data_IF_378311762655
#
_entry.id   IF_378311762655
#
_cell.length_a   1.000
_cell.length_b   1.000
_cell.length_c   1.000
_cell.angle_alpha   90.00
_cell.angle_beta   90.00
_cell.angle_gamma   90.00
#
_symmetry.space_group_name_H-M   'P 1'
#
loop_
_entity.id
_entity.type
_entity.pdbx_description
1 polymer ?
#
# COMPACT_ATOMS: atom_id res chain seq x y z
N UNK A 1 -4.51 -22.25 -7.73
CA UNK A 1 -4.39 -20.73 -8.50
C UNK A 1 -3.81 -20.66 -9.90
N UNK A 2 -2.48 -21.20 -9.58
CA UNK A 2 -1.25 -21.24 -11.23
C UNK A 2 -1.92 -21.94 -11.98
N UNK A 3 -2.85 -23.06 -11.99
CA UNK A 3 -3.47 -23.50 -13.27
C UNK A 3 -4.63 -22.51 -13.72
N UNK A 4 -4.92 -22.09 -13.10
CA UNK A 4 -6.60 -21.04 -13.46
C UNK A 4 -5.18 -19.58 -14.29
N UNK A 5 -4.17 -19.26 -13.83
CA UNK A 5 -3.59 -18.35 -14.47
C UNK A 5 -2.64 -18.27 -16.10
N UNK A 6 -2.73 -20.19 -16.30
CA UNK A 6 -1.93 -20.44 -17.43
C UNK A 6 -1.16 -20.07 -18.30
N UNK A 7 -1.75 -19.76 -19.75
CA UNK A 7 -0.77 -18.76 -20.33
C UNK A 7 -0.09 -17.19 -19.74
N UNK A 8 -0.34 -16.73 -18.70
CA UNK A 8 -0.09 -15.96 -18.12
C UNK A 8 1.48 -16.27 -17.33
N UNK A 9 1.96 -17.38 -17.28
CA UNK A 9 3.01 -18.27 -16.42
C UNK A 9 3.84 -18.54 -17.48
N UNK A 10 5.20 -17.74 -16.88
CA UNK A 10 6.22 -18.61 -18.10
C UNK A 10 6.16 -20.18 -17.58
N UNK A 11 5.69 -20.85 -18.33
CA UNK A 11 5.23 -22.59 -18.46
C UNK A 11 6.62 -23.59 -18.46
N UNK A 12 7.89 -22.72 -19.14
CA UNK A 12 8.95 -23.65 -19.24
C UNK A 12 10.27 -23.02 -18.51
N UNK A 13 9.70 -21.83 -17.33
CA UNK A 13 10.55 -21.80 -15.98
C UNK A 13 10.61 -22.92 -14.95
N UNK A 14 11.71 -23.64 -14.48
CA UNK A 14 12.05 -24.19 -13.23
C UNK A 14 11.89 -24.20 -12.20
N UNK A 15 11.57 -25.08 -11.99
CA UNK A 15 11.24 -25.00 -9.89
C UNK A 15 12.29 -25.69 -9.26
N UNK A 16 11.75 -25.55 -8.13
CA UNK A 16 13.03 -26.26 -7.03
C UNK A 16 12.96 -27.71 -7.43
N UNK A 17 11.84 -28.61 -7.79
CA UNK A 17 11.74 -29.98 -8.28
C UNK A 17 12.50 -30.05 -9.34
N UNK A 18 12.76 -29.22 -10.02
CA UNK A 18 13.70 -29.60 -11.56
C UNK A 18 12.88 -29.82 -12.57
N UNK A 19 11.18 -30.21 -12.02
CA UNK A 19 10.67 -29.40 -13.25
C UNK A 19 10.03 -28.46 -13.68
N UNK A 20 9.62 -28.03 -14.71
CA UNK A 20 9.25 -26.80 -14.97
C UNK A 20 7.35 -26.70 -14.93
N UNK A 21 7.52 -25.38 -14.67
CA UNK A 21 5.80 -25.12 -14.07
C UNK A 21 5.30 -25.71 -14.78
N UNK A 22 5.15 -25.64 -16.19
CA UNK A 22 4.09 -26.28 -16.90
C UNK A 22 3.96 -27.86 -16.74
N UNK A 23 5.27 -29.02 -16.47
CA UNK A 23 5.23 -29.91 -16.18
C UNK A 23 4.05 -30.08 -14.90
N UNK A 24 4.85 -29.24 -13.78
CA UNK A 24 4.13 -29.81 -12.71
C UNK A 24 2.47 -29.05 -12.39
N UNK A 25 1.96 -27.81 -12.88
CA UNK A 25 0.58 -28.11 -13.79
C UNK A 25 -0.14 -28.92 -14.54
N UNK A 26 0.48 -29.95 -15.14
CA UNK A 26 0.14 -30.77 -16.18
C UNK A 26 -1.52 -31.45 -15.24
N UNK A 27 -0.48 -32.34 -14.03
CA UNK A 27 -1.77 -32.64 -12.94
C UNK A 27 -2.58 -31.93 -12.62
N UNK A 28 -2.44 -30.81 -12.16
CA UNK A 28 -3.02 -29.58 -11.30
C UNK A 28 -4.83 -29.78 -11.95
N UNK A 29 -5.90 -29.53 -10.69
CA UNK A 29 -6.68 -29.54 -11.17
C UNK A 29 -7.62 -28.36 -10.66
N UNK A 30 -8.51 -27.56 -10.77
CA UNK A 30 -9.35 -26.79 -9.88
C UNK A 30 -10.41 -27.56 -9.28
N UNK A 31 -10.43 -27.71 -8.05
CA UNK A 31 -11.61 -28.64 -7.60
C UNK A 31 -12.45 -28.13 -6.97
N UNK A 32 -12.84 -26.87 -6.88
CA UNK A 32 -13.70 -25.55 -6.62
C UNK A 32 -13.66 -24.76 -7.79
N UNK A 33 -14.38 -24.30 -8.89
CA UNK A 33 -14.70 -23.09 -9.42
C UNK A 33 -15.11 -21.91 -8.70
N UNK A 34 -15.84 -22.21 -7.70
CA UNK A 34 -16.64 -21.05 -6.90
C UNK A 34 -15.68 -20.40 -5.62
N UNK A 35 -14.53 -21.02 -5.68
CA UNK A 35 -13.13 -20.59 -4.48
C UNK A 35 -12.22 -20.14 -5.37
N UNK A 36 -11.55 -20.78 -6.48
CA UNK A 36 -10.76 -20.20 -7.53
C UNK A 36 -11.64 -20.41 -9.00
N UNK A 37 -11.24 -18.49 -9.74
CA UNK A 37 -12.42 -18.46 -10.35
C UNK A 37 -11.42 -18.78 -11.62
N UNK A 38 -11.89 -18.59 -13.05
CA UNK A 38 -10.95 -18.64 -14.22
C UNK A 38 -10.96 -17.10 -14.47
N UNK A 39 -9.82 -17.12 -15.39
CA UNK A 39 -9.56 -15.82 -16.02
C UNK A 39 -10.79 -15.06 -16.58
N UNK A 40 -11.44 -16.13 -17.21
CA UNK A 40 -13.15 -15.22 -18.17
C UNK A 40 -13.55 -14.86 -17.00
N UNK A 41 -13.99 -14.98 -15.63
CA UNK A 41 -14.41 -14.74 -15.00
C UNK A 41 -14.23 -14.28 -13.36
N UNK A 42 -13.47 -13.44 -13.35
CA UNK A 42 -12.28 -13.53 -11.62
C UNK A 42 -13.72 -12.91 -10.74
N UNK A 43 -12.91 -12.93 -9.79
CA UNK A 43 -14.09 -12.44 -8.40
C UNK A 43 -14.25 -10.34 -8.59
N UNK A 44 -12.62 -9.96 -9.12
CA UNK A 44 -12.13 -8.83 -9.38
C UNK A 44 -11.18 -8.71 -10.81
N UNK A 45 -11.71 -7.61 -11.85
CA UNK A 45 -10.83 -7.53 -13.08
C UNK A 45 -9.28 -7.00 -12.66
N UNK A 46 -8.88 -6.93 -11.52
CA UNK A 46 -7.54 -6.74 -10.86
C UNK A 46 -7.24 -7.59 -9.82
N UNK A 47 -5.98 -7.45 -9.86
CA UNK A 47 -5.36 -8.05 -8.43
C UNK A 47 -5.72 -6.80 -7.01
N UNK A 48 -5.61 -7.09 -5.98
CA UNK A 48 -5.72 -6.93 -4.30
C UNK A 48 -4.74 -5.67 -3.94
N UNK A 49 -3.48 -6.04 -5.13
CA UNK A 49 -2.43 -4.99 -4.71
C UNK A 49 -1.99 -4.01 -5.74
N UNK A 50 -1.91 -3.03 -5.92
CA UNK A 50 -1.56 -2.37 -7.10
C UNK A 50 -0.08 -0.94 -6.36
N UNK A 51 0.43 -0.76 -7.77
CA UNK A 51 1.42 0.88 -7.33
C UNK A 51 1.02 1.82 -8.31
N UNK A 52 1.42 2.74 -6.95
CA UNK A 52 0.96 4.28 -7.70
C UNK A 52 2.10 4.92 -8.06
N UNK A 53 2.35 6.16 -8.33
CA UNK A 53 3.19 6.72 -9.12
C UNK A 53 2.71 8.22 -8.74
N UNK A 54 3.60 9.55 -8.79
CA UNK A 54 3.90 10.36 -9.11
C UNK A 54 5.53 11.22 -8.34
N UNK A 55 4.76 12.89 -8.03
CA UNK A 55 5.62 13.00 -7.55
C UNK A 55 6.26 12.92 -6.15
N UNK A 56 5.43 12.44 -4.90
CA UNK A 56 5.58 11.67 -4.11
C UNK A 56 6.28 10.70 -3.73
N UNK A 57 6.45 9.78 -5.05
CA UNK A 57 6.68 8.07 -5.01
C UNK A 57 6.75 8.10 -6.64
N UNK A 58 8.24 8.85 -7.19
CA UNK A 58 8.33 8.73 -8.34
C UNK A 58 9.24 6.99 -8.76
N UNK A 59 9.61 6.17 -7.88
CA UNK A 59 9.73 4.79 -8.37
C UNK A 59 8.69 4.14 -7.63
N UNK A 60 7.61 4.56 -7.25
CA UNK A 60 6.38 4.06 -7.12
C UNK A 60 6.09 3.64 -5.27
N UNK A 61 5.33 3.53 -4.84
CA UNK A 61 4.59 3.50 -3.75
C UNK A 61 3.46 2.25 -4.21
N UNK A 62 3.11 1.12 -2.86
CA UNK A 62 2.36 -0.10 -2.84
C UNK A 62 0.90 0.33 -1.99
N UNK A 63 -0.19 -0.17 -2.16
CA UNK A 63 -1.40 -0.07 -1.85
C UNK A 63 -2.49 -1.36 -2.39
N UNK A 64 -2.50 -1.95 -1.06
CA UNK A 64 -3.61 -3.02 -0.78
C UNK A 64 -5.04 -2.43 -1.44
N UNK A 65 -5.52 -2.33 -2.89
CA UNK A 65 -6.62 -1.98 -3.18
C UNK A 65 -7.81 -2.73 -2.59
N UNK A 66 -7.53 -4.04 -2.46
CA UNK A 66 -8.88 -4.85 -2.09
C UNK A 66 -9.17 -4.37 -0.15
N UNK A 67 -8.44 -3.45 0.11
CA UNK A 67 -8.82 -3.57 1.84
C UNK A 67 -9.44 -2.13 1.89
N UNK A 68 -9.36 -1.08 0.66
CA UNK A 68 -9.69 0.50 0.52
C UNK A 68 -10.98 0.40 0.02
N UNK A 69 -12.38 0.74 0.81
CA UNK A 69 -13.15 1.31 0.67
C UNK A 69 -13.74 2.28 -0.37
N UNK A 70 -14.42 2.22 -0.99
CA UNK A 70 -15.05 2.88 -2.48
C UNK A 70 -14.78 3.78 -2.58
N UNK A 71 -15.27 4.90 -1.46
CA UNK A 71 -15.17 6.29 -1.29
C UNK A 71 -14.00 7.01 -0.31
N UNK A 72 -13.17 6.02 -0.70
CA UNK A 72 -11.46 6.16 -0.32
C UNK A 72 -10.41 6.07 -1.34
N UNK A 73 -10.85 5.29 -2.49
CA UNK A 73 -10.22 4.98 -3.03
C UNK A 73 -9.50 6.45 -4.11
N UNK A 74 -10.23 7.14 -4.10
CA UNK A 74 -9.84 8.49 -4.34
C UNK A 74 -9.52 9.35 -3.23
N UNK A 75 -8.52 10.11 -2.86
CA UNK A 75 -8.70 10.73 -1.20
C UNK A 75 -8.00 11.75 -1.55
N UNK A 76 -8.34 12.68 -1.11
CA UNK A 76 -7.28 14.14 -0.61
C UNK A 76 -7.46 14.56 0.65
N UNK A 77 -6.49 14.88 1.49
CA UNK A 77 -6.26 15.51 3.08
C UNK A 77 -4.99 15.88 2.87
N UNK A 78 -5.11 16.60 4.22
CA UNK A 78 -3.90 17.02 5.01
C UNK A 78 -2.85 16.47 5.43
N UNK A 79 -1.47 16.65 5.21
CA UNK A 79 -0.14 16.17 5.58
C UNK A 79 -0.21 16.46 7.22
N UNK A 80 -0.64 15.03 7.99
CA UNK A 80 0.26 14.77 9.67
C UNK A 80 1.69 14.18 9.18
N UNK A 81 2.65 15.23 9.29
CA UNK A 81 3.99 14.85 9.18
C UNK A 81 4.53 14.14 11.05
N UNK A 82 5.20 13.02 10.64
CA UNK A 82 5.67 11.88 11.83
C UNK A 82 6.84 11.76 10.97
N UNK A 83 7.81 11.20 12.09
CA UNK A 83 9.58 11.12 11.23
C UNK A 83 9.70 9.67 11.98
N UNK A 84 8.41 9.11 13.09
CA UNK A 84 8.75 7.89 12.97
C UNK A 84 7.34 7.06 13.57
N UNK A 85 7.00 5.96 13.48
CA UNK A 85 5.68 4.97 13.96
C UNK A 85 5.50 5.63 15.37
N UNK A 86 6.36 5.73 16.64
CA UNK A 86 6.09 6.18 17.82
C UNK A 86 5.40 7.90 17.61
N UNK A 87 6.25 8.74 16.62
CA UNK A 87 5.09 9.79 16.90
C UNK A 87 3.99 9.69 16.17
N UNK A 88 3.71 8.87 15.34
CA UNK A 88 2.09 9.01 14.91
C UNK A 88 1.11 7.89 15.82
N UNK A 89 2.16 7.38 17.06
CA UNK A 89 1.03 6.96 17.94
C UNK A 89 0.71 7.84 19.02
N UNK A 90 1.65 8.92 19.42
CA UNK A 90 1.62 9.75 20.16
C UNK A 90 0.36 10.53 19.33
N UNK A 91 0.88 11.56 18.06
CA UNK A 91 -0.80 11.76 17.89
C UNK A 91 -1.65 11.33 17.70
N UNK A 92 -2.15 10.44 17.66
CA UNK A 92 -3.46 9.03 17.55
C UNK A 92 -3.80 9.75 18.84
N UNK A 93 -2.87 8.90 19.78
CA UNK A 93 -3.31 8.98 21.47
C UNK A 93 -3.66 10.37 22.26
N UNK A 94 -3.05 11.51 21.63
CA UNK A 94 -3.44 12.86 22.03
C UNK A 94 -4.61 13.64 20.97
N UNK A 95 -5.12 12.93 20.33
CA UNK A 95 -6.42 13.51 19.64
C UNK A 95 -6.06 14.53 18.61
N UNK A 96 -4.58 14.40 18.14
CA UNK A 96 -3.88 15.71 17.19
C UNK A 96 -4.62 15.04 15.70
N UNK A 97 -4.92 13.62 15.32
CA UNK A 97 -5.23 13.16 14.40
C UNK A 97 -6.19 13.92 13.65
N UNK A 98 -7.46 14.28 13.08
CA UNK A 98 -8.78 14.71 12.82
C UNK A 98 -8.94 13.81 11.38
N UNK A 99 -10.43 13.67 11.18
CA UNK A 99 -10.89 13.47 9.72
C UNK A 99 -10.25 13.83 8.28
N UNK A 100 -10.41 13.73 7.31
CA UNK A 100 -9.69 14.25 6.41
C UNK A 100 -7.95 14.28 6.03
N UNK A 101 -7.15 14.13 7.35
CA UNK A 101 -5.54 13.78 7.58
C UNK A 101 -5.32 13.12 6.47
N UNK A 102 -4.34 13.11 6.20
CA UNK A 102 -3.00 11.60 5.42
C UNK A 102 -1.60 11.71 6.76
N UNK A 103 -1.65 11.00 7.50
CA UNK A 103 -0.58 10.69 8.03
C UNK A 103 0.59 10.41 7.85
N UNK A 104 1.85 10.62 7.79
CA UNK A 104 3.17 11.25 6.86
C UNK A 104 3.92 10.54 7.12
N UNK A 105 3.97 9.14 7.44
CA UNK A 105 5.34 8.90 8.58
C UNK A 105 6.75 8.06 7.47
N UNK A 106 7.58 9.34 7.86
CA UNK A 106 8.79 8.83 7.24
C UNK A 106 10.05 8.33 8.07
N UNK A 107 10.83 7.69 7.42
CA UNK A 107 12.21 7.33 7.50
C UNK A 107 11.70 5.95 8.43
N UNK A 108 11.11 5.27 8.42
CA UNK A 108 10.47 3.81 8.34
C UNK A 108 11.16 3.36 7.22
N UNK A 109 11.61 3.95 5.94
CA UNK A 109 12.27 2.28 4.84
C UNK A 109 13.26 1.92 5.23
N UNK A 110 13.72 1.02 4.19
CA UNK A 110 14.94 0.41 4.21
C UNK A 110 16.47 0.64 5.34
N UNK A 111 16.57 1.92 5.05
CA UNK A 111 17.72 2.63 5.84
C UNK A 111 17.40 3.50 6.73
N UNK A 112 16.19 4.20 6.45
CA UNK A 112 15.96 4.72 7.69
C UNK A 112 15.41 4.09 8.89
N UNK A 113 14.72 2.95 8.90
CA UNK A 113 14.09 2.14 9.72
C UNK A 113 14.64 0.78 9.87
N UNK A 114 15.73 0.52 10.48
CA UNK A 114 16.68 -0.78 10.13
C UNK A 114 15.47 -1.80 10.61
N UNK A 115 16.03 -2.81 9.60
CA UNK A 115 14.86 -3.96 9.60
C UNK A 115 13.61 -4.08 8.93
N UNK A 116 13.17 -2.83 8.73
CA UNK A 116 12.22 -2.03 8.46
C UNK A 116 10.54 -3.14 8.55
N UNK A 117 10.60 -2.60 10.12
CA UNK A 117 9.37 -3.14 10.63
C UNK A 117 7.88 -2.80 10.10
N UNK A 118 6.91 -3.59 10.35
CA UNK A 118 5.47 -2.93 9.92
C UNK A 118 4.92 -2.19 10.77
N UNK A 119 4.36 -1.24 10.41
CA UNK A 119 3.67 0.10 11.08
C UNK A 119 2.57 -0.64 11.40
N UNK A 120 1.94 -1.75 12.15
CA UNK A 120 1.20 -2.56 12.78
C UNK A 120 0.30 -1.69 13.98
N UNK A 121 1.23 -1.12 14.92
CA UNK A 121 0.71 -0.63 15.98
C UNK A 121 -0.01 0.68 15.46
N UNK A 122 0.20 1.41 14.28
CA UNK A 122 -0.28 2.75 13.77
C UNK A 122 -1.66 2.25 13.61
N UNK A 123 -1.92 1.58 12.68
CA UNK A 123 -3.26 1.09 11.64
C UNK A 123 -3.68 0.16 12.80
N UNK A 124 -3.41 0.01 13.91
CA UNK A 124 -4.50 -0.98 14.89
C UNK A 124 -4.87 0.27 15.46
N UNK A 125 -4.24 1.18 16.07
CA UNK A 125 -4.68 2.89 17.03
C UNK A 125 -5.62 3.47 15.81
N UNK A 126 -5.84 3.27 14.78
CA UNK A 126 -6.74 4.64 13.73
C UNK A 126 -7.56 3.44 13.97
N UNK A 127 -7.89 2.12 13.48
CA UNK A 127 -9.41 1.25 13.48
C UNK A 127 -10.28 1.40 14.88
N UNK A 128 -9.35 1.27 16.26
CA UNK A 128 -9.74 1.98 17.46
C UNK A 128 -9.79 3.65 17.52
N UNK A 129 -9.90 4.08 16.18
CA UNK A 129 -9.54 5.91 17.20
C UNK A 129 -11.45 5.60 17.03
N UNK A 130 -11.96 5.22 15.83
CA UNK A 130 -13.16 5.74 15.08
C UNK A 130 -13.10 6.91 14.01
N UNK A 131 -12.01 7.07 14.18
CA UNK A 131 -11.73 7.75 12.66
C UNK A 131 -11.94 6.88 11.60
N UNK A 132 -12.69 7.55 10.50
CA UNK A 132 -12.82 6.99 9.49
C UNK A 132 -12.13 7.43 7.57
N UNK A 133 -11.94 8.71 8.03
CA UNK A 133 -11.74 9.24 6.41
C UNK A 133 -10.06 9.97 6.82
N UNK A 134 -9.08 9.13 7.09
CA UNK A 134 -7.67 9.32 7.63
C UNK A 134 -7.04 8.51 6.66
N UNK A 135 -6.37 8.53 6.17
CA UNK A 135 -5.20 7.99 5.00
C UNK A 135 -3.83 7.68 5.78
N UNK A 136 -2.94 6.99 5.53
CA UNK A 136 -1.58 6.90 5.90
C UNK A 136 -0.93 6.85 4.74
N UNK A 137 0.42 7.17 4.51
CA UNK A 137 1.37 6.66 3.56
C UNK A 137 2.68 7.41 4.28
N UNK A 138 3.97 5.93 3.74
CA UNK A 138 4.67 5.80 4.53
C UNK A 138 6.02 4.96 3.38
N UNK A 139 7.52 5.34 3.71
CA UNK A 139 8.49 4.82 3.53
C UNK A 139 9.13 3.39 3.54
N UNK A 140 7.87 3.22 5.20
CA UNK A 140 8.01 2.22 5.91
C UNK A 140 7.08 0.98 4.87
N UNK A 141 6.60 -0.24 5.67
CA UNK A 141 5.63 -1.10 5.02
C UNK A 141 4.52 -1.38 5.90
N UNK A 142 3.29 -1.83 5.62
CA UNK A 142 2.18 -2.42 6.74
C UNK A 142 1.64 -3.62 6.19
N UNK A 143 1.60 -4.45 7.44
CA UNK A 143 1.36 -5.53 7.58
C UNK A 143 -0.57 -6.27 6.43
N UNK A 144 -0.46 -7.24 5.93
CA UNK A 144 -1.01 -7.52 5.18
C UNK A 144 -2.33 -8.03 5.56
N UNK A 145 -2.90 -7.53 7.00
CA UNK A 145 -3.92 -7.38 7.98
C UNK A 145 -4.66 -5.87 7.75
N UNK A 146 -3.88 -4.65 7.65
CA UNK A 146 -4.19 -3.79 6.88
C UNK A 146 -5.46 -3.07 6.33
N UNK A 147 -5.86 -2.23 6.98
CA UNK A 147 -7.25 -2.21 6.05
C UNK A 147 -7.61 -0.58 6.08
N UNK A 148 -7.81 0.04 4.86
CA UNK A 148 -8.18 1.68 4.91
C UNK A 148 -6.76 2.09 3.54
N UNK A 149 -6.61 2.99 3.55
CA UNK A 149 -6.09 3.73 2.36
C UNK A 149 -4.28 3.97 2.94
N UNK A 150 -3.51 2.84 3.25
CA UNK A 150 -2.29 3.29 3.56
C UNK A 150 -1.70 2.43 2.39
N UNK A 151 -0.80 3.13 2.06
CA UNK A 151 0.15 3.39 0.96
C UNK A 151 1.51 3.27 1.48
N UNK A 152 2.48 2.34 1.32
CA UNK A 152 3.67 1.94 1.88
C UNK A 152 4.44 1.54 0.62
N UNK A 153 5.92 1.42 0.97
CA UNK A 153 6.81 1.52 0.25
C UNK A 153 7.14 2.84 -1.14
N UNK A 154 6.59 4.21 0.17
CA UNK A 154 7.07 5.38 -1.31
C UNK A 154 8.84 5.32 -1.05
N UNK A 155 8.89 5.10 -2.69
CA UNK A 155 10.14 5.45 -3.09
C UNK A 155 10.34 6.67 -3.97
N UNK A 156 11.47 7.11 -4.01
CA UNK A 156 12.73 6.50 -3.00
C UNK A 156 12.78 7.30 -1.92
N UNK A 157 12.85 6.60 -0.36
CA UNK A 157 12.64 6.38 1.12
C UNK A 157 13.49 7.99 1.51
N UNK A 158 12.84 8.09 2.53
CA UNK A 158 12.77 9.78 3.09
C UNK A 158 14.69 9.70 3.73
N UNK A 159 15.21 9.20 4.14
CA UNK A 159 16.36 8.57 4.38
C UNK A 159 17.07 8.66 3.55
N UNK A 160 17.26 8.92 2.43
CA UNK A 160 18.22 8.66 1.31
C UNK A 160 17.68 10.17 0.31
N UNK A 161 16.69 10.90 0.50
CA UNK A 161 16.52 12.38 0.20
C UNK A 161 15.50 12.58 -0.82
N UNK A 162 14.23 11.03 -0.78
CA UNK A 162 13.20 10.87 -1.51
C UNK A 162 12.01 11.59 -1.32
N UNK A 163 11.66 12.51 -2.05
CA UNK A 163 10.36 13.55 -2.04
C UNK A 163 9.25 13.33 -0.85
N UNK A 164 8.98 12.40 0.28
CA UNK A 164 9.17 12.31 0.95
C UNK A 164 9.58 13.01 2.25
N UNK A 165 10.68 12.97 1.92
CA UNK A 165 11.22 13.67 3.26
C UNK A 165 10.57 15.06 2.81
N UNK A 166 10.64 15.97 2.19
CA UNK A 166 10.31 17.28 1.52
C UNK A 166 9.03 17.33 1.63
N UNK A 167 7.81 16.58 2.18
CA UNK A 167 6.62 16.94 2.55
C UNK A 167 6.51 17.62 3.98
N UNK A 168 5.37 18.76 3.91
CA UNK A 168 5.46 19.64 4.96
C UNK A 168 4.19 19.47 5.49
N UNK A 169 3.97 19.70 7.06
CA UNK A 169 2.71 19.96 7.65
C UNK A 169 1.62 20.93 7.07
N UNK A 170 0.79 20.02 6.64
CA UNK A 170 -0.73 20.58 5.78
C UNK A 170 -0.63 20.62 4.77
N UNK A 171 0.52 19.86 4.08
CA UNK A 171 0.54 20.25 2.22
C UNK A 171 -0.59 19.22 1.70
N UNK A 172 -1.38 19.56 0.85
CA UNK A 172 -2.46 18.23 0.27
C UNK A 172 -1.74 17.13 -0.41
N UNK A 173 -1.96 16.20 0.08
CA UNK A 173 -1.55 14.93 0.02
C UNK A 173 -2.72 14.12 -1.09
N UNK A 174 -2.54 13.84 -2.60
CA UNK A 174 -3.88 13.53 -2.84
C UNK A 174 -3.16 12.02 -3.17
N UNK A 175 -4.14 10.67 -3.04
CA UNK A 175 -4.15 9.40 -3.18
C UNK A 175 -5.31 9.10 -4.41
N UNK A 176 -5.02 8.59 -5.85
CA UNK A 176 -5.98 7.91 -6.35
C UNK A 176 -5.79 6.87 -7.17
N UNK A 177 -6.37 5.85 -6.21
CA UNK A 177 -6.00 4.46 -6.66
C UNK A 177 -6.48 4.02 -7.85
N UNK A 178 -7.79 4.32 -8.54
CA UNK A 178 -8.05 4.22 -10.24
C UNK A 178 -6.88 4.85 -11.18
N UNK A 179 -6.42 5.53 -10.75
CA UNK A 179 -5.84 6.65 -11.78
C UNK A 179 -4.22 6.55 -11.41
N UNK A 180 -3.65 4.89 -10.32
CA UNK A 180 -2.51 5.34 -10.38
C UNK A 180 -1.23 6.46 -9.92
N UNK A 181 -2.21 7.20 -8.98
CA UNK A 181 -1.28 8.08 -8.17
C UNK A 181 -1.44 8.41 -7.07
N UNK A 182 -0.23 8.99 -6.93
CA UNK A 182 0.23 9.32 -5.40
C UNK A 182 1.13 10.52 -5.51
N UNK A 183 0.33 12.06 -5.00
CA UNK A 183 1.21 13.14 -5.14
C UNK A 183 1.10 14.22 -4.11
N UNK A 184 2.14 15.23 -4.17
CA UNK A 184 1.72 16.08 -2.54
C UNK A 184 1.77 17.34 -4.01
N UNK A 185 0.90 18.38 -3.33
CA UNK A 185 0.31 19.76 -3.53
C UNK A 185 1.39 20.94 -2.57
N UNK A 186 2.03 21.61 -2.62
CA UNK A 186 2.40 22.23 -1.95
C UNK A 186 1.31 23.33 -1.92
N UNK A 187 1.17 23.71 -0.37
CA UNK A 187 -0.32 24.51 -0.23
C UNK A 187 0.37 26.44 -0.21
N UNK A 188 1.75 26.71 -0.25
CA UNK A 188 2.02 27.65 -0.33
C UNK A 188 1.32 28.34 -1.48
N UNK A 189 0.87 29.58 -1.38
CA UNK A 189 0.70 30.57 -2.68
C UNK A 189 1.38 30.83 -3.62
#
# INVERSE_FOLDING_TARGET
>A
VLKALGDSLHLDALTVTGETIGQLLASAEIRNPAVIRPKSAPWHPEGGTVVLYGNLAPDGAVVKQSAVREDMRAFRGRARVMDSERAALEALGSGAVHEGDVLVIRYEGPKGGPGMPETLAVTLALAHSGLRRVALVTDGRFSGATEGPCVGHVSPEAYIGGPIAGVEEGDEVEIDIPNRLLRVRNTDP
#
